data_IF_121005029400
#
_entry.id   IF_121005029400
#
_cell.length_a   1.000
_cell.length_b   1.000
_cell.length_c   1.000
_cell.angle_alpha   90.00
_cell.angle_beta   90.00
_cell.angle_gamma   90.00
#
_symmetry.space_group_name_H-M   'P 1'
#
loop_
_entity.id
_entity.type
_entity.pdbx_description
1 polymer ?
#
# COMPACT_ATOMS: atom_id res chain seq x y z
N UNK A 1 -43.54 -18.11 38.37
CA UNK A 1 -43.28 -17.30 37.09
C UNK A 1 -43.23 -16.24 37.36
N UNK A 2 -42.37 -15.23 37.87
CA UNK A 2 -41.57 -13.84 38.01
C UNK A 2 -40.27 -13.89 37.21
N UNK A 3 -39.81 -13.41 36.36
CA UNK A 3 -38.68 -12.92 35.91
C UNK A 3 -38.43 -11.58 35.85
N UNK A 4 -37.46 -11.34 37.05
CA UNK A 4 -37.44 -9.96 36.58
C UNK A 4 -36.17 -9.55 35.73
N UNK A 5 -35.80 -9.08 34.68
CA UNK A 5 -35.50 -8.38 33.38
C UNK A 5 -34.13 -7.44 34.05
N UNK A 6 -32.81 -7.90 34.32
CA UNK A 6 -32.04 -6.81 35.13
C UNK A 6 -31.57 -6.24 33.20
N UNK A 7 -31.81 -4.93 33.08
CA UNK A 7 -31.42 -3.96 31.78
C UNK A 7 -30.07 -3.95 31.95
N UNK A 8 -29.01 -4.38 30.82
CA UNK A 8 -28.22 -4.20 30.34
C UNK A 8 -28.05 -2.76 29.47
N UNK A 9 -27.22 -1.71 29.58
CA UNK A 9 -27.21 -0.41 29.14
C UNK A 9 -26.43 -0.55 27.78
N UNK A 10 -26.78 -0.89 26.50
CA UNK A 10 -25.72 -1.34 25.35
C UNK A 10 -25.10 -0.06 25.04
N UNK A 11 -23.51 -0.29 25.27
CA UNK A 11 -23.05 0.76 24.73
C UNK A 11 -22.95 0.84 23.08
N UNK A 12 -23.02 2.55 22.93
CA UNK A 12 -23.30 2.80 21.46
C UNK A 12 -21.81 1.80 20.72
N UNK A 13 -22.55 1.67 19.31
CA UNK A 13 -20.79 1.49 18.72
C UNK A 13 -20.04 2.35 17.96
N UNK A 14 -19.22 2.69 18.78
CA UNK A 14 -17.81 2.87 18.20
C UNK A 14 -16.89 2.08 17.88
N UNK A 15 -17.24 2.16 16.42
CA UNK A 15 -16.63 1.64 15.29
C UNK A 15 -17.01 1.34 14.01
N UNK A 16 -16.87 3.09 13.41
CA UNK A 16 -16.44 2.93 12.03
C UNK A 16 -15.78 1.79 11.56
N UNK A 17 -15.75 0.67 11.64
CA UNK A 17 -14.74 -0.30 11.44
C UNK A 17 -14.81 -0.38 9.69
N UNK A 18 -14.61 0.56 8.83
CA UNK A 18 -14.76 0.21 7.91
C UNK A 18 -13.29 -0.65 7.39
N UNK A 19 -14.22 -1.88 7.59
CA UNK A 19 -13.44 -3.15 6.92
C UNK A 19 -13.16 -3.14 5.38
N UNK A 20 -11.95 -2.26 4.73
CA UNK A 20 -11.33 -2.46 3.74
C UNK A 20 -11.44 -3.92 3.39
N UNK A 21 -12.05 -5.18 2.92
CA UNK A 21 -12.00 -6.06 2.90
C UNK A 21 -10.79 -6.15 1.53
N UNK A 22 -9.85 -6.01 2.42
CA UNK A 22 -8.59 -6.77 1.30
C UNK A 22 -9.41 -7.82 0.36
N UNK A 23 -9.20 -7.84 -0.91
CA UNK A 23 -9.32 -9.10 -1.50
C UNK A 23 -8.42 -9.87 -2.13
N UNK A 24 -8.41 -10.49 -0.91
CA UNK A 24 -7.18 -11.77 -0.38
C UNK A 24 -7.46 -12.40 -2.15
N UNK A 25 -6.89 -11.61 -2.80
CA UNK A 25 -6.41 -12.60 -4.45
C UNK A 25 -5.74 -13.62 -3.95
N UNK A 26 -6.13 -15.11 -3.71
CA UNK A 26 -5.53 -16.46 -3.10
C UNK A 26 -4.29 -17.06 -4.48
N UNK A 27 -3.90 -15.97 -5.24
CA UNK A 27 -3.08 -16.39 -6.08
C UNK A 27 -1.42 -16.06 -5.57
N UNK A 28 -1.08 -15.72 -4.23
CA UNK A 28 0.18 -14.75 -3.99
C UNK A 28 0.95 -14.95 -4.65
N UNK A 29 1.71 -16.29 -5.25
CA UNK A 29 3.28 -16.05 -5.78
C UNK A 29 3.13 -15.49 -6.70
N UNK A 30 2.16 -15.93 -7.85
CA UNK A 30 1.73 -14.54 -9.23
C UNK A 30 1.67 -13.62 -8.96
N UNK A 31 0.42 -13.10 -7.80
CA UNK A 31 0.45 -11.58 -7.73
C UNK A 31 1.84 -10.45 -7.41
N UNK A 32 2.69 -11.37 -6.71
CA UNK A 32 4.37 -10.95 -6.17
C UNK A 32 4.71 -11.29 -7.41
N UNK A 33 4.98 -11.96 -8.37
CA UNK A 33 5.54 -11.73 -9.50
C UNK A 33 5.72 -10.95 -10.36
N UNK A 34 3.91 -10.69 -10.88
CA UNK A 34 3.45 -9.41 -11.51
C UNK A 34 3.70 -8.10 -10.82
N UNK A 35 3.78 -8.17 -9.57
CA UNK A 35 3.89 -6.95 -8.65
C UNK A 35 5.42 -6.60 -9.07
N UNK A 36 6.58 -7.44 -8.52
CA UNK A 36 7.59 -7.31 -9.12
C UNK A 36 7.84 -6.54 -10.74
N UNK A 37 7.47 -7.41 -11.68
CA UNK A 37 7.39 -7.31 -13.23
C UNK A 37 7.09 -5.63 -13.31
N UNK A 38 5.89 -5.50 -12.67
CA UNK A 38 5.18 -3.80 -13.23
C UNK A 38 6.37 -2.81 -12.26
N UNK A 39 6.52 -3.00 -11.04
CA UNK A 39 7.94 -2.12 -10.42
C UNK A 39 8.76 -2.25 -11.18
N UNK A 40 9.42 -3.29 -11.72
CA UNK A 40 10.79 -3.17 -12.39
C UNK A 40 10.96 -2.12 -14.12
N UNK A 41 9.23 -2.90 -14.51
CA UNK A 41 8.79 -1.89 -15.75
C UNK A 41 8.81 -0.26 -15.88
N UNK A 42 8.52 0.28 -14.62
CA UNK A 42 8.55 1.51 -14.34
C UNK A 42 9.60 2.09 -13.96
N UNK A 43 10.66 1.23 -13.34
CA UNK A 43 11.61 2.32 -12.69
C UNK A 43 12.45 3.26 -13.32
N UNK A 44 12.48 3.11 -14.95
CA UNK A 44 12.61 4.63 -15.80
C UNK A 44 11.75 5.80 -15.99
N UNK A 45 10.44 5.34 -15.34
CA UNK A 45 9.44 6.58 -14.92
C UNK A 45 9.02 6.91 -13.56
N UNK A 46 10.45 6.72 -12.56
CA UNK A 46 9.59 6.54 -11.24
C UNK A 46 8.95 5.92 -10.40
N UNK A 47 8.45 4.71 -10.85
CA UNK A 47 7.39 3.71 -10.27
C UNK A 47 6.25 4.00 -10.97
N UNK A 48 5.53 3.21 -10.71
CA UNK A 48 4.53 3.05 -11.30
C UNK A 48 3.15 3.93 -10.63
N UNK A 49 1.90 4.69 -11.05
CA UNK A 49 1.18 5.08 -11.04
C UNK A 49 0.20 4.59 -9.89
N UNK A 50 -0.36 5.14 -8.95
CA UNK A 50 -1.17 4.35 -8.10
C UNK A 50 -2.89 3.78 -8.78
N UNK A 51 -3.13 4.77 -10.42
CA UNK A 51 -3.91 4.32 -11.16
C UNK A 51 -3.80 3.14 -11.51
N UNK A 52 -2.50 2.66 -11.89
CA UNK A 52 -2.02 1.45 -13.13
C UNK A 52 -2.18 0.32 -12.07
N UNK A 53 -1.31 0.64 -10.46
CA UNK A 53 -1.78 -0.28 -9.34
C UNK A 53 -3.40 -0.81 -9.21
N UNK A 54 -3.95 0.25 -8.85
CA UNK A 54 -5.28 0.08 -8.43
C UNK A 54 -5.84 -1.14 -9.60
N UNK A 55 -5.80 -0.22 -10.85
CA UNK A 55 -6.53 -0.99 -11.69
C UNK A 55 -5.90 -2.77 -12.42
N UNK A 56 -4.90 -2.99 -11.70
CA UNK A 56 -3.99 -4.39 -11.59
C UNK A 56 -4.46 -4.96 -10.70
N UNK A 57 -4.32 -4.60 -9.41
CA UNK A 57 -4.57 -5.28 -8.22
C UNK A 57 -5.25 -4.73 -7.11
N UNK A 58 -6.38 -3.94 -7.31
CA UNK A 58 -7.26 -3.64 -6.58
C UNK A 58 -6.84 -2.82 -5.25
N UNK A 59 -5.45 -2.76 -4.96
CA UNK A 59 -5.05 -1.90 -3.74
C UNK A 59 -4.40 -0.77 -4.00
N UNK A 60 -3.92 0.07 -3.41
CA UNK A 60 -3.43 1.63 -3.69
C UNK A 60 -2.08 1.87 -3.81
N UNK A 61 -1.42 2.28 -3.84
CA UNK A 61 0.01 2.51 -3.77
C UNK A 61 0.88 1.88 -2.55
N UNK A 62 0.33 2.71 -1.30
CA UNK A 62 1.26 1.74 -0.15
C UNK A 62 1.51 0.80 0.05
N UNK A 63 0.22 -0.48 0.02
CA UNK A 63 0.39 -1.72 0.28
C UNK A 63 1.16 -2.41 -0.79
N UNK A 64 1.29 -1.93 -2.01
CA UNK A 64 1.89 -2.00 -2.85
C UNK A 64 3.62 -2.10 -3.01
N UNK A 65 3.78 -1.09 -2.36
CA UNK A 65 5.18 -0.78 -1.93
C UNK A 65 5.78 -1.26 -0.68
N UNK A 66 4.87 -1.45 0.32
CA UNK A 66 4.90 -2.55 1.06
C UNK A 66 5.49 -3.65 0.89
N UNK A 67 4.77 -4.13 0.20
CA UNK A 67 5.00 -6.13 -0.52
C UNK A 67 6.44 -5.56 -1.74
N UNK A 68 6.41 -5.08 -2.16
CA UNK A 68 7.97 -4.47 -2.74
C UNK A 68 9.00 -4.77 -1.87
N UNK A 69 8.43 -3.84 -0.78
CA UNK A 69 10.24 -3.97 0.16
C UNK A 69 9.81 -5.20 0.74
N UNK A 70 9.25 -6.20 1.04
CA UNK A 70 9.03 -7.28 1.70
C UNK A 70 9.61 -8.10 0.67
N UNK A 71 9.29 -8.37 -0.73
CA UNK A 71 9.83 -9.33 -1.86
C UNK A 71 11.33 -8.95 -1.50
N UNK A 72 11.99 -7.91 -1.59
CA UNK A 72 13.21 -7.50 -1.87
C UNK A 72 14.00 -8.11 -0.36
N UNK A 73 13.48 -8.46 0.31
CA UNK A 73 13.70 -9.31 1.93
C UNK A 73 14.40 -10.82 1.18
N UNK A 74 13.54 -11.57 -0.12
CA UNK A 74 13.75 -13.15 0.46
C UNK A 74 15.06 -13.26 -0.57
N UNK A 75 15.57 -14.17 -0.39
CA UNK A 75 16.51 -14.30 -1.46
C UNK A 75 16.05 -15.01 -2.87
N UNK A 76 14.92 -15.66 -2.77
CA UNK A 76 14.79 -16.15 -4.53
C UNK A 76 14.30 -14.95 -5.29
N UNK A 77 14.15 -13.99 -4.36
CA UNK A 77 13.75 -12.55 -5.59
C UNK A 77 14.85 -11.44 -5.73
N UNK A 78 15.99 -11.82 -4.73
CA UNK A 78 17.07 -11.17 -5.00
C UNK A 78 18.31 -11.89 -5.71
N UNK A 79 17.83 -13.15 -6.23
CA UNK A 79 18.36 -14.17 -7.16
C UNK A 79 18.19 -13.71 -8.09
N UNK A 80 16.71 -13.22 -8.88
CA UNK A 80 16.06 -12.78 -10.02
C UNK A 80 16.28 -11.27 -10.39
N UNK A 81 16.98 -10.59 -9.32
CA UNK A 81 17.08 -9.14 -9.94
C UNK A 81 18.46 -9.05 -9.61
N UNK A 82 19.11 -7.82 -10.88
CA UNK A 82 20.17 -7.47 -10.47
C UNK A 82 20.05 -6.31 -9.07
N UNK A 83 21.32 -6.00 -8.86
CA UNK A 83 21.75 -5.16 -7.37
C UNK A 83 21.22 -3.67 -8.09
N UNK A 84 21.60 -3.32 -9.18
CA UNK A 84 20.85 -2.04 -9.67
C UNK A 84 19.62 -1.82 -9.38
N UNK A 85 18.58 -2.86 -9.84
CA UNK A 85 17.25 -2.86 -9.90
C UNK A 85 17.15 -2.89 -8.16
N UNK A 86 17.57 -3.59 -7.61
CA UNK A 86 16.96 -3.84 -6.38
C UNK A 86 17.33 -2.43 -5.22
N UNK A 87 18.58 -1.59 -5.60
CA UNK A 87 18.63 -0.07 -4.98
C UNK A 87 17.78 0.66 -5.17
N UNK A 88 17.29 0.41 -6.37
CA UNK A 88 16.21 1.39 -7.90
C UNK A 88 15.07 1.53 -6.89
N UNK A 89 14.88 0.23 -6.99
CA UNK A 89 13.11 -0.44 -6.08
C UNK A 89 13.23 0.09 -4.75
N UNK A 90 14.64 -0.07 -4.19
CA UNK A 90 14.17 0.57 -2.53
C UNK A 90 14.16 2.14 -2.18
N UNK A 91 15.15 2.63 -3.59
CA UNK A 91 14.57 4.49 -3.60
C UNK A 91 13.43 4.51 -3.68
N UNK A 92 12.48 4.29 -3.98
CA UNK A 92 11.46 4.48 -5.15
C UNK A 92 10.58 4.57 -4.17
N UNK A 93 10.33 3.37 -3.26
CA UNK A 93 9.74 2.77 -2.14
C UNK A 93 10.08 3.92 -1.44
N UNK A 94 11.39 4.26 -0.54
CA UNK A 94 12.03 5.34 0.03
C UNK A 94 10.86 6.85 -0.30
N UNK A 95 11.03 7.13 -1.54
CA UNK A 95 10.32 8.76 -2.30
C UNK A 95 9.05 8.34 -1.97
N UNK A 96 8.27 7.11 -2.01
CA UNK A 96 6.95 7.12 -1.70
C UNK A 96 6.36 7.38 -0.07
N UNK A 97 7.13 6.60 0.61
CA UNK A 97 6.75 6.44 2.57
C UNK A 97 7.32 7.86 2.69
N UNK A 98 8.54 8.84 2.08
CA UNK A 98 8.45 9.84 2.98
C UNK A 98 8.36 10.83 0.96
N UNK A 99 6.81 11.49 0.73
CA UNK A 99 6.82 12.46 0.00
C UNK A 99 7.39 13.76 0.48
N UNK A 100 8.02 14.50 -0.51
CA UNK A 100 8.51 15.99 -0.27
C UNK A 100 7.63 16.87 -0.20
N UNK A 101 7.31 17.33 1.14
CA UNK A 101 6.72 17.94 1.48
C UNK A 101 6.01 19.41 0.74
N UNK A 102 5.67 18.92 -0.25
CA UNK A 102 4.97 20.15 -0.78
C UNK A 102 4.74 21.21 -0.23
N UNK A 103 5.27 22.60 0.87
CA UNK A 103 5.10 23.25 1.30
C UNK A 103 3.73 24.29 0.14
N UNK A 104 2.83 24.01 0.02
CA UNK A 104 2.11 24.83 -0.27
C UNK A 104 1.97 26.16 0.68
N UNK A 105 3.29 27.53 0.05
CA UNK A 105 3.20 28.71 0.00
C UNK A 105 1.77 29.02 0.09
N UNK A 106 0.90 29.78 1.57
CA UNK A 106 -0.18 30.61 0.60
C UNK A 106 0.75 31.91 -0.40
N UNK A 107 -0.20 31.90 -0.72
CA UNK A 107 0.13 33.23 -1.83
C UNK A 107 -0.85 34.48 -1.07
N UNK A 108 -0.07 35.66 -0.63
CA UNK A 108 -0.85 36.88 -0.29
C UNK A 108 -1.69 37.18 -0.36
N UNK A 109 -2.72 37.18 -0.01
CA UNK A 109 -4.07 37.80 -0.41
C UNK A 109 -3.72 39.63 1.08
N UNK A 110 -3.31 40.58 0.47
CA UNK A 110 -3.57 42.14 0.92
C UNK A 110 -4.21 42.76 -0.10
N UNK A 111 -5.61 43.01 0.47
CA UNK A 111 -5.97 44.12 -0.63
C UNK A 111 -5.22 45.52 0.58
#
# INVERSE_FOLDING_TARGET
MSELGIARPQRPERRSRTTIALPTNRNLPDDDQAMLALAVEWIPLGGPKEEDIWARFGFGAMPFWHRICYLLTRPKWLQLLNTATVAELQAQAMAQFNPPRRFKSPQQALP
#
